data_IF_062392494418
#
_entry.id   IF_062392494418
#
_cell.length_a   1.000
_cell.length_b   1.000
_cell.length_c   1.000
_cell.angle_alpha   90.00
_cell.angle_beta   90.00
_cell.angle_gamma   90.00
#
_symmetry.space_group_name_H-M   'P 1'
#
loop_
_entity.id
_entity.type
_entity.pdbx_description
1 polymer ?
#
# COMPACT_ATOMS: atom_id res chain seq x y z
N UNK A 1 6.83 5.49 -5.40
CA UNK A 1 6.45 4.40 -4.10
C UNK A 1 7.58 3.19 -3.60
N UNK A 2 7.36 3.24 -2.93
CA UNK A 2 8.39 2.30 -2.09
C UNK A 2 7.82 0.84 -2.33
N UNK A 3 7.98 -0.07 -3.35
CA UNK A 3 7.24 -1.67 -2.86
C UNK A 3 7.57 -2.09 -1.90
N UNK A 4 8.90 -2.30 -1.78
CA UNK A 4 9.19 -3.41 -0.79
C UNK A 4 9.00 -2.76 0.61
N UNK A 5 8.90 -1.24 1.03
CA UNK A 5 8.11 -1.53 2.36
C UNK A 5 6.67 -1.81 2.45
N UNK A 6 6.01 -1.73 1.25
CA UNK A 6 4.60 -1.90 1.45
C UNK A 6 4.26 -3.54 1.60
N UNK A 7 5.07 -4.09 0.63
CA UNK A 7 5.29 -5.65 0.95
C UNK A 7 5.89 -5.63 1.81
N UNK A 8 6.78 -5.39 2.49
CA UNK A 8 7.74 -5.75 4.54
C UNK A 8 6.20 -5.34 5.34
N UNK A 9 5.53 -4.18 5.81
CA UNK A 9 4.42 -3.87 6.38
C UNK A 9 2.94 -4.98 6.36
N UNK A 10 3.36 -5.61 4.81
CA UNK A 10 2.00 -6.66 4.71
C UNK A 10 2.32 -8.15 5.62
N UNK A 11 3.51 -8.24 4.81
CA UNK A 11 4.37 -9.95 5.51
C UNK A 11 4.03 -9.92 7.01
N UNK A 12 5.22 -8.88 7.39
CA UNK A 12 5.02 -8.47 8.68
C UNK A 12 3.59 -8.50 9.65
N UNK A 13 2.69 -8.28 9.16
CA UNK A 13 1.21 -8.29 9.74
C UNK A 13 0.80 -9.80 9.53
N UNK A 14 1.41 -10.71 8.70
CA UNK A 14 0.66 -11.82 7.59
C UNK A 14 -0.53 -11.87 7.17
N UNK A 15 -0.80 -10.84 6.36
CA UNK A 15 -1.83 -10.44 5.59
C UNK A 15 -0.93 -11.22 4.34
N UNK A 16 -2.10 -11.53 3.26
CA UNK A 16 -1.91 -12.03 2.02
C UNK A 16 -2.04 -11.12 1.67
N UNK A 17 -1.48 -11.16 0.13
CA UNK A 17 -1.74 -10.53 -1.47
C UNK A 17 -3.31 -10.64 -1.53
N UNK A 18 -3.79 -11.69 -1.61
CA UNK A 18 -5.47 -11.72 -1.37
C UNK A 18 -6.44 -11.43 -0.89
N UNK A 19 -5.75 -11.42 0.15
CA UNK A 19 -6.45 -10.59 1.40
C UNK A 19 -6.85 -9.22 1.56
N UNK A 20 -5.59 -8.77 0.81
CA UNK A 20 -5.81 -7.21 0.25
C UNK A 20 -6.41 -6.69 -0.54
N UNK A 21 -6.51 -7.79 -2.01
CA UNK A 21 -7.12 -7.53 -3.05
C UNK A 21 -8.52 -7.19 -2.91
N UNK A 22 -8.64 -8.44 -1.51
CA UNK A 22 -10.90 -8.30 -1.59
C UNK A 22 -10.83 -7.30 -0.67
N UNK A 23 -9.80 -6.63 0.27
CA UNK A 23 -10.04 -5.25 1.07
C UNK A 23 -10.17 -4.26 -0.09
N UNK A 24 -9.89 -4.05 -1.06
CA UNK A 24 -9.52 -3.24 -2.00
C UNK A 24 -11.12 -3.30 -3.26
N UNK A 25 -11.34 -4.79 -2.66
CA UNK A 25 -12.45 -5.20 -4.64
C UNK A 25 -11.45 -5.60 -6.16
N UNK A 26 -10.34 -5.61 -5.56
CA UNK A 26 -9.64 -5.84 -7.18
C UNK A 26 -9.26 -7.23 -7.24
N UNK A 27 -9.06 -7.86 -8.16
CA UNK A 27 -8.15 -8.90 -8.20
C UNK A 27 -7.40 -9.02 -7.77
N UNK A 28 -6.74 -10.28 -7.24
CA UNK A 28 -5.86 -10.30 -6.65
C UNK A 28 -4.29 -10.42 -7.91
N UNK A 29 -4.05 -10.66 -8.92
CA UNK A 29 -3.20 -10.22 -9.75
C UNK A 29 -3.24 -8.74 -10.09
N UNK A 30 -3.98 -7.98 -10.19
CA UNK A 30 -3.81 -6.42 -10.00
C UNK A 30 -3.31 -5.77 -8.78
N UNK A 31 -3.75 -6.73 -7.76
CA UNK A 31 -3.17 -5.91 -6.21
C UNK A 31 -1.41 -6.33 -6.34
N UNK A 32 -1.04 -7.68 -7.09
CA UNK A 32 0.48 -7.52 -7.47
C UNK A 32 0.88 -6.67 -8.08
N UNK A 33 0.51 -6.19 -9.48
CA UNK A 33 0.88 -5.27 -9.61
C UNK A 33 1.05 -3.90 -9.04
N UNK A 34 0.13 -3.98 -8.29
CA UNK A 34 0.36 -2.11 -7.73
C UNK A 34 1.46 -2.41 -6.51
N UNK A 35 0.92 -3.48 -5.75
CA UNK A 35 2.41 -3.74 -4.62
C UNK A 35 3.87 -3.69 -5.11
N UNK A 36 4.13 -3.81 -6.91
CA UNK A 36 5.29 -3.93 -7.01
C UNK A 36 5.66 -2.62 -7.83
N UNK A 37 4.44 -1.91 -8.10
CA UNK A 37 4.53 -0.72 -8.51
C UNK A 37 4.76 -0.36 -10.15
N UNK A 38 3.72 -1.42 -10.69
CA UNK A 38 3.62 -1.73 -11.92
C UNK A 38 2.33 -0.65 -12.33
N UNK A 39 1.58 -0.51 -11.33
CA UNK A 39 0.10 0.12 -11.79
C UNK A 39 0.26 1.10 -10.42
N UNK A 40 -0.39 2.44 -10.19
CA UNK A 40 -0.39 3.27 -9.12
C UNK A 40 -1.32 2.84 -8.53
N UNK A 41 -1.70 2.86 -7.25
CA UNK A 41 -2.78 2.86 -6.17
C UNK A 41 -3.66 4.04 -6.84
N UNK A 42 -4.98 3.73 -6.27
CA UNK A 42 -5.76 5.09 -6.17
C UNK A 42 -5.78 5.84 -4.87
N UNK A 43 -6.12 6.88 -5.14
CA UNK A 43 -6.23 7.51 -3.44
C UNK A 43 -7.03 6.73 -2.33
N UNK A 44 -7.88 6.41 -3.50
CA UNK A 44 -9.03 5.81 -2.02
C UNK A 44 -8.35 4.55 -1.72
N UNK A 45 -7.28 3.76 -2.05
CA UNK A 45 -6.41 2.51 -2.13
C UNK A 45 -5.86 2.58 -1.58
N UNK A 46 -5.32 4.06 -1.61
CA UNK A 46 -4.04 4.42 -0.55
C UNK A 46 -4.47 4.71 1.02
N UNK A 47 -5.41 5.08 0.98
CA UNK A 47 -6.29 5.23 2.45
C UNK A 47 -6.60 4.00 3.07
N UNK A 48 -7.18 3.00 2.17
CA UNK A 48 -7.58 1.77 2.86
C UNK A 48 -6.34 0.78 3.00
N UNK A 49 -4.67 0.67 2.18
CA UNK A 49 -4.19 0.29 2.68
C UNK A 49 -3.62 1.06 3.63
N UNK A 50 -3.69 2.04 4.04
CA UNK A 50 -3.08 2.68 5.13
C UNK A 50 -3.45 1.93 6.85
N UNK A 51 -4.87 2.56 6.30
CA UNK A 51 -5.81 1.87 7.44
C UNK A 51 -5.10 0.06 7.58
N UNK A 52 -5.42 -0.59 6.40
CA UNK A 52 -5.27 -2.12 6.86
C UNK A 52 -4.08 -2.20 7.27
N UNK A 53 -2.45 -1.83 7.34
CA UNK A 53 -1.13 -1.95 7.49
C UNK A 53 -0.84 -1.01 8.64
N UNK A 54 -1.60 -0.42 9.19
CA UNK A 54 -1.80 0.55 10.06
C UNK A 54 -0.29 1.52 10.33
N UNK A 55 -0.17 2.42 9.10
CA UNK A 55 0.62 3.25 8.51
C UNK A 55 0.64 4.63 9.32
N UNK A 56 1.82 4.86 9.23
CA UNK A 56 1.50 6.32 10.41
C UNK A 56 1.37 7.48 9.26
N UNK A 57 1.03 8.69 9.12
CA UNK A 57 1.34 9.99 8.28
C UNK A 57 2.98 9.54 7.73
N UNK A 58 3.95 9.95 8.16
CA UNK A 58 5.19 9.74 7.68
C UNK A 58 5.42 8.20 6.97
N UNK A 59 4.95 7.49 7.65
CA UNK A 59 5.29 6.28 6.56
C UNK A 59 4.29 6.24 5.22
N UNK A 60 3.39 6.62 5.62
CA UNK A 60 2.13 6.85 3.92
C UNK A 60 3.43 7.91 3.20
N UNK A 61 3.69 8.89 3.63
CA UNK A 61 4.73 9.63 2.86
C UNK A 61 5.75 9.48 2.17
N UNK A 62 6.28 8.36 2.91
CA UNK A 62 7.56 7.50 2.99
C UNK A 62 7.35 6.83 1.97
N UNK A 63 6.16 6.04 2.05
CA UNK A 63 6.11 4.32 1.17
C UNK A 63 5.55 4.93 0.17
N UNK A 64 4.41 6.18 0.13
CA UNK A 64 4.18 6.33 -1.12
C UNK A 64 4.20 7.53 -1.97
N UNK A 65 4.62 8.25 -1.44
CA UNK A 65 5.45 9.86 -1.97
C UNK A 65 6.53 9.88 -1.85
N UNK A 66 7.27 8.60 -1.41
CA UNK A 66 8.60 9.26 -1.37
C UNK A 66 9.23 10.26 -0.59
N UNK A 67 8.52 10.42 0.09
CA UNK A 67 8.89 11.69 1.40
C UNK A 67 8.77 13.11 0.62
N UNK A 68 8.04 13.51 -0.58
CA UNK A 68 7.55 14.35 -1.50
C UNK A 68 6.54 15.46 -1.20
N UNK A 69 5.70 14.39 -0.34
CA UNK A 69 4.47 15.45 0.32
C UNK A 69 4.84 16.34 1.53
N UNK A 70 4.58 17.50 1.26
CA UNK A 70 4.53 18.20 3.07
C UNK A 70 3.65 17.57 3.97
N UNK A 71 4.34 17.41 5.01
CA UNK A 71 3.97 16.88 6.59
C UNK A 71 3.49 18.45 6.86
N UNK A 72 2.69 18.72 7.35
CA UNK A 72 2.20 19.71 8.02
C UNK A 72 0.84 19.56 8.82
#
# INVERSE_FOLDING_TARGET
MKPLEIKGARTRLGLSQKYMAQQLNITEASYGKKERGLVRFTDPEKVTVTRLLGLTAAQVNDYFFDGMMPIT
#
